data_IF_879002842941
#
_entry.id   IF_879002842941
#
_cell.length_a   1.000
_cell.length_b   1.000
_cell.length_c   1.000
_cell.angle_alpha   90.00
_cell.angle_beta   90.00
_cell.angle_gamma   90.00
#
_symmetry.space_group_name_H-M   'P 1'
#
loop_
_entity.id
_entity.type
_entity.pdbx_description
1 polymer ?
2 branched ?
3 non-polymer ?
4 non-polymer ?
5 water ?
#
# COMPACT_ATOMS: atom_id res chain seq x y z
N UNK A 1 16.09 -4.15 0.50
CA UNK A 1 14.86 -4.84 1.08
C UNK A 1 14.49 -4.07 2.33
N UNK A 2 13.24 -4.22 2.76
CA UNK A 2 12.86 -3.70 4.07
C UNK A 2 12.17 -4.86 4.86
N UNK A 3 12.15 -4.73 6.16
CA UNK A 3 11.58 -5.76 7.01
C UNK A 3 10.70 -5.19 8.12
N UNK A 4 9.77 -6.01 8.60
CA UNK A 4 8.96 -5.63 9.77
C UNK A 4 8.63 -6.93 10.56
N UNK A 5 8.85 -6.89 11.87
CA UNK A 5 8.54 -7.99 12.80
C UNK A 5 7.35 -7.69 13.70
N UNK A 6 6.37 -8.57 13.71
CA UNK A 6 5.21 -8.32 14.55
C UNK A 6 5.58 -8.66 16.03
N UNK A 7 6.58 -9.53 16.22
CA UNK A 7 6.94 -9.94 17.58
C UNK A 7 7.66 -8.74 18.24
N UNK A 8 7.04 -8.20 19.30
CA UNK A 8 7.61 -7.05 19.98
C UNK A 8 7.20 -5.73 19.29
N UNK A 9 6.37 -5.78 18.24
CA UNK A 9 6.01 -4.53 17.51
C UNK A 9 5.22 -3.52 18.37
N UNK A 10 5.50 -2.24 18.11
CA UNK A 10 4.76 -1.19 18.77
C UNK A 10 4.64 0.04 17.82
N UNK A 11 3.94 1.10 18.23
CA UNK A 11 3.85 2.20 17.23
C UNK A 11 5.16 2.69 16.72
N UNK A 12 6.17 2.71 17.56
CA UNK A 12 7.46 3.17 17.10
C UNK A 12 8.12 2.23 16.08
N UNK A 13 8.12 0.92 16.33
CA UNK A 13 8.79 0.05 15.38
C UNK A 13 8.02 -0.02 14.04
N UNK A 14 6.70 0.11 14.10
CA UNK A 14 5.89 0.14 12.90
C UNK A 14 6.26 1.45 12.11
N UNK A 15 6.36 2.56 12.83
CA UNK A 15 6.71 3.87 12.17
C UNK A 15 8.07 3.76 11.50
N UNK A 16 9.04 3.06 12.11
CA UNK A 16 10.38 2.83 11.51
C UNK A 16 10.26 2.01 10.22
N UNK A 17 9.41 0.96 10.23
CA UNK A 17 9.20 0.14 9.05
C UNK A 17 8.56 1.07 7.92
N UNK A 18 7.57 1.89 8.21
CA UNK A 18 6.91 2.62 7.18
C UNK A 18 7.89 3.70 6.61
N UNK A 19 8.67 4.27 7.55
CA UNK A 19 9.81 5.11 7.07
C UNK A 19 10.81 4.39 6.13
N UNK A 20 11.24 3.17 6.48
CA UNK A 20 12.15 2.36 5.63
C UNK A 20 11.47 2.08 4.29
N UNK A 21 10.14 1.79 4.34
CA UNK A 21 9.43 1.47 3.11
C UNK A 21 9.40 2.73 2.15
N UNK A 22 8.99 3.87 2.70
CA UNK A 22 9.02 5.11 1.86
C UNK A 22 10.46 5.35 1.31
N UNK A 23 11.45 5.16 2.14
CA UNK A 23 12.90 5.47 1.78
C UNK A 23 13.53 4.48 0.82
N UNK A 24 12.89 3.29 0.66
CA UNK A 24 13.36 2.33 -0.31
C UNK A 24 12.79 2.65 -1.73
N UNK A 25 11.82 3.57 -1.83
CA UNK A 25 11.29 3.84 -3.13
C UNK A 25 12.10 4.96 -3.79
N UNK A 26 12.54 4.71 -5.02
CA UNK A 26 13.42 5.74 -5.63
C UNK A 26 12.66 6.92 -6.22
N UNK A 27 13.34 8.09 -6.29
CA UNK A 27 12.75 9.26 -6.89
C UNK A 27 13.97 10.14 -7.24
N UNK A 28 13.78 10.98 -8.25
CA UNK A 28 14.84 11.91 -8.68
C UNK A 28 14.39 13.34 -8.37
N UNK A 29 13.09 13.57 -8.18
CA UNK A 29 12.54 14.90 -8.01
C UNK A 29 11.49 14.86 -6.89
N UNK A 30 11.29 15.98 -6.22
CA UNK A 30 10.10 16.23 -5.35
C UNK A 30 9.23 17.28 -6.00
N UNK A 31 7.93 17.14 -5.78
CA UNK A 31 6.95 18.08 -6.24
C UNK A 31 6.25 18.55 -5.01
N UNK A 32 6.34 19.87 -4.80
CA UNK A 32 5.88 20.49 -3.56
C UNK A 32 6.41 19.73 -2.34
N UNK A 33 7.69 19.33 -2.43
CA UNK A 33 8.43 18.73 -1.36
C UNK A 33 8.00 17.25 -1.04
N UNK A 34 7.18 16.70 -1.93
CA UNK A 34 6.72 15.27 -1.81
C UNK A 34 7.51 14.47 -2.90
N UNK A 35 8.21 13.37 -2.54
CA UNK A 35 8.87 12.52 -3.51
C UNK A 35 7.92 12.10 -4.66
N UNK A 36 8.41 12.25 -5.90
CA UNK A 36 7.66 11.88 -7.10
C UNK A 36 8.15 10.52 -7.54
N UNK A 37 7.29 9.50 -7.45
CA UNK A 37 7.79 8.21 -7.92
C UNK A 37 8.17 8.24 -9.43
N UNK A 38 9.06 7.32 -9.80
CA UNK A 38 9.57 7.25 -11.19
C UNK A 38 8.52 6.79 -12.23
N UNK A 39 8.66 7.22 -13.49
CA UNK A 39 7.72 6.79 -14.55
C UNK A 39 7.85 5.27 -14.74
N UNK A 40 9.07 4.77 -14.63
CA UNK A 40 9.31 3.36 -14.88
C UNK A 40 10.69 2.98 -14.41
N UNK A 41 10.91 1.69 -14.19
CA UNK A 41 12.17 1.15 -13.77
C UNK A 41 12.20 -0.19 -14.52
N UNK A 42 13.36 -0.51 -15.14
CA UNK A 42 13.47 -1.73 -15.97
C UNK A 42 14.11 -2.83 -15.20
N UNK A 43 13.63 -4.05 -15.47
CA UNK A 43 14.21 -5.25 -14.89
C UNK A 43 13.84 -5.48 -13.45
N UNK A 44 14.74 -6.11 -12.75
CA UNK A 44 14.47 -6.57 -11.41
C UNK A 44 14.36 -5.38 -10.41
N UNK A 45 15.06 -4.26 -10.73
CA UNK A 45 15.06 -3.12 -9.83
C UNK A 45 13.70 -2.46 -9.65
N UNK A 46 12.70 -2.85 -10.47
CA UNK A 46 11.35 -2.33 -10.35
C UNK A 46 10.74 -2.82 -9.01
N UNK A 47 11.26 -3.89 -8.45
CA UNK A 47 10.52 -4.56 -7.31
C UNK A 47 11.23 -4.47 -6.00
N UNK A 48 10.55 -3.92 -4.98
CA UNK A 48 11.10 -3.95 -3.63
C UNK A 48 10.59 -5.21 -2.91
N UNK A 49 11.44 -5.83 -2.13
CA UNK A 49 11.02 -7.04 -1.30
C UNK A 49 10.84 -6.57 0.13
N UNK A 50 9.65 -6.88 0.68
CA UNK A 50 9.34 -6.57 2.07
C UNK A 50 9.28 -7.88 2.80
N UNK A 51 10.14 -8.04 3.76
CA UNK A 51 10.11 -9.25 4.55
C UNK A 51 9.26 -9.04 5.77
N UNK A 52 8.12 -9.76 5.88
CA UNK A 52 7.28 -9.60 7.03
C UNK A 52 7.24 -10.81 7.91
N UNK A 53 7.27 -10.58 9.24
CA UNK A 53 7.31 -11.74 10.16
C UNK A 53 6.20 -11.68 11.14
N UNK A 54 5.46 -12.80 11.22
CA UNK A 54 4.35 -12.82 12.18
C UNK A 54 4.86 -12.95 13.58
N UNK A 55 3.95 -12.94 14.52
CA UNK A 55 4.39 -12.92 15.94
C UNK A 55 5.24 -14.17 16.29
N UNK A 56 4.93 -15.32 15.65
CA UNK A 56 5.71 -16.56 15.81
C UNK A 56 6.97 -16.60 15.01
N UNK A 57 7.28 -15.55 14.22
CA UNK A 57 8.60 -15.59 13.54
C UNK A 57 8.55 -16.25 12.15
N UNK A 58 7.40 -16.72 11.73
CA UNK A 58 7.21 -17.17 10.35
C UNK A 58 7.15 -16.02 9.39
N UNK A 59 7.55 -16.23 8.17
CA UNK A 59 7.74 -15.05 7.29
C UNK A 59 7.20 -15.26 5.88
N UNK A 60 6.75 -14.15 5.33
CA UNK A 60 6.51 -14.05 3.85
C UNK A 60 7.32 -12.88 3.30
N UNK A 61 7.66 -12.97 2.02
CA UNK A 61 8.34 -11.85 1.36
C UNK A 61 7.37 -11.30 0.36
N UNK A 62 7.12 -10.00 0.42
CA UNK A 62 6.17 -9.42 -0.48
C UNK A 62 6.86 -8.55 -1.53
N UNK A 63 6.47 -8.70 -2.80
CA UNK A 63 7.09 -7.91 -3.92
C UNK A 63 6.23 -6.73 -4.23
N UNK A 64 6.83 -5.52 -4.22
CA UNK A 64 6.15 -4.27 -4.41
C UNK A 64 6.80 -3.50 -5.62
N UNK A 65 5.94 -3.09 -6.53
CA UNK A 65 6.34 -2.29 -7.70
C UNK A 65 6.69 -0.84 -7.15
N UNK A 66 7.99 -0.47 -7.32
CA UNK A 66 8.52 0.81 -6.73
C UNK A 66 7.99 2.10 -7.45
N UNK A 67 7.37 1.95 -8.60
CA UNK A 67 6.83 3.11 -9.35
C UNK A 67 5.44 3.44 -8.85
N UNK A 68 4.70 2.46 -8.22
CA UNK A 68 3.34 2.79 -7.87
C UNK A 68 2.84 2.19 -6.47
N UNK A 69 3.78 1.54 -5.81
CA UNK A 69 3.61 0.89 -4.52
C UNK A 69 2.56 -0.22 -4.59
N UNK A 70 2.37 -0.79 -5.76
CA UNK A 70 1.35 -1.86 -5.89
C UNK A 70 1.99 -3.19 -5.54
N UNK A 71 1.30 -3.99 -4.70
CA UNK A 71 1.90 -5.31 -4.36
C UNK A 71 1.58 -6.22 -5.56
N UNK A 72 2.58 -6.92 -6.02
CA UNK A 72 2.45 -7.79 -7.18
C UNK A 72 2.22 -9.27 -6.74
N UNK A 73 2.90 -9.70 -5.69
CA UNK A 73 2.77 -11.10 -5.21
C UNK A 73 3.62 -11.27 -4.04
N UNK A 74 3.81 -12.52 -3.61
CA UNK A 74 4.53 -12.75 -2.36
C UNK A 74 5.01 -14.19 -2.42
N UNK A 75 6.00 -14.45 -1.61
CA UNK A 75 6.51 -15.77 -1.43
C UNK A 75 6.27 -16.26 0.00
N UNK A 76 5.87 -17.52 0.12
CA UNK A 76 5.57 -18.08 1.45
C UNK A 76 6.14 -19.53 1.40
N UNK A 77 7.24 -19.70 2.12
CA UNK A 77 8.11 -20.88 2.11
C UNK A 77 8.64 -21.16 0.72
N UNK A 78 8.08 -22.15 0.03
CA UNK A 78 8.66 -22.50 -1.27
C UNK A 78 7.60 -22.25 -2.38
N UNK A 79 6.50 -21.51 -2.10
CA UNK A 79 5.55 -21.27 -3.07
C UNK A 79 5.40 -19.77 -3.30
N UNK A 80 5.37 -19.35 -4.55
CA UNK A 80 5.09 -17.94 -4.85
C UNK A 80 3.67 -17.79 -5.26
N UNK A 81 3.11 -16.60 -5.05
CA UNK A 81 1.68 -16.31 -5.41
C UNK A 81 1.76 -14.99 -6.13
N UNK A 82 1.00 -14.80 -7.22
CA UNK A 82 0.93 -13.47 -7.89
C UNK A 82 -0.46 -13.20 -8.24
N UNK A 83 -0.81 -11.91 -8.22
CA UNK A 83 -2.13 -11.56 -8.70
C UNK A 83 -2.34 -11.94 -10.19
N UNK A 84 -3.62 -12.04 -10.55
CA UNK A 84 -3.96 -12.47 -11.93
C UNK A 84 -4.13 -11.21 -12.78
N UNK A 85 -2.96 -10.64 -13.11
CA UNK A 85 -2.93 -9.34 -13.90
C UNK A 85 -1.59 -9.20 -14.56
N UNK A 86 -1.55 -8.51 -15.72
CA UNK A 86 -0.30 -8.52 -16.48
C UNK A 86 0.94 -7.96 -15.74
N UNK A 87 0.77 -6.95 -14.92
CA UNK A 87 1.88 -6.37 -14.21
C UNK A 87 2.43 -7.38 -13.25
N UNK A 88 1.54 -8.25 -12.67
CA UNK A 88 2.04 -9.26 -11.72
C UNK A 88 2.73 -10.39 -12.45
N UNK A 89 2.15 -10.79 -13.60
CA UNK A 89 2.81 -11.81 -14.38
C UNK A 89 4.20 -11.36 -14.82
N UNK A 90 4.34 -10.10 -15.24
CA UNK A 90 5.67 -9.56 -15.56
C UNK A 90 6.59 -9.61 -14.37
N UNK A 91 6.09 -9.19 -13.19
CA UNK A 91 6.90 -9.29 -11.98
C UNK A 91 7.36 -10.72 -11.75
N UNK A 92 6.53 -11.72 -12.06
CA UNK A 92 6.93 -13.13 -11.83
C UNK A 92 8.10 -13.60 -12.71
N UNK A 93 8.44 -12.74 -13.67
CA UNK A 93 9.65 -12.99 -14.46
C UNK A 93 10.89 -12.58 -13.73
N UNK A 94 10.77 -11.76 -12.66
CA UNK A 94 11.92 -11.27 -11.90
C UNK A 94 12.13 -11.71 -10.42
N UNK A 95 11.06 -11.90 -9.66
CA UNK A 95 11.16 -12.15 -8.24
C UNK A 95 10.65 -13.58 -7.93
N UNK A 96 11.26 -14.19 -6.90
CA UNK A 96 10.82 -15.49 -6.34
C UNK A 96 10.93 -16.57 -7.40
N UNK A 97 11.80 -16.37 -8.41
CA UNK A 97 11.98 -17.43 -9.43
C UNK A 97 12.51 -18.75 -8.81
N UNK A 98 13.14 -18.71 -7.63
CA UNK A 98 13.57 -19.96 -6.99
C UNK A 98 12.45 -20.78 -6.26
N UNK A 99 11.22 -20.28 -6.17
CA UNK A 99 10.09 -21.01 -5.55
C UNK A 99 9.94 -22.33 -6.28
N UNK A 100 9.65 -23.39 -5.51
CA UNK A 100 9.32 -24.69 -6.16
C UNK A 100 8.06 -24.64 -7.04
N UNK A 101 7.07 -23.82 -6.71
CA UNK A 101 5.87 -23.71 -7.56
C UNK A 101 5.32 -22.29 -7.47
N UNK A 102 4.63 -21.87 -8.48
CA UNK A 102 4.04 -20.55 -8.58
C UNK A 102 2.52 -20.69 -8.75
N UNK A 103 1.76 -20.14 -7.79
CA UNK A 103 0.30 -20.07 -7.95
C UNK A 103 -0.13 -18.70 -8.37
N UNK A 104 -0.96 -18.64 -9.39
CA UNK A 104 -1.57 -17.36 -9.78
C UNK A 104 -2.87 -17.29 -8.97
N UNK A 105 -3.00 -16.26 -8.17
CA UNK A 105 -4.23 -16.08 -7.41
C UNK A 105 -5.39 -15.88 -8.34
N UNK A 106 -6.64 -16.21 -7.93
CA UNK A 106 -7.80 -16.14 -8.91
C UNK A 106 -8.53 -14.74 -8.85
N UNK A 107 -7.71 -13.67 -8.72
CA UNK A 107 -8.18 -12.34 -8.84
C UNK A 107 -6.98 -11.45 -9.13
N UNK A 108 -7.26 -10.29 -9.67
CA UNK A 108 -6.27 -9.23 -9.65
C UNK A 108 -6.16 -8.49 -8.32
N UNK A 109 -5.26 -7.53 -8.27
CA UNK A 109 -4.92 -6.88 -7.01
C UNK A 109 -5.76 -5.64 -6.71
N UNK A 110 -6.70 -5.33 -7.51
CA UNK A 110 -7.42 -4.17 -7.14
C UNK A 110 -8.53 -4.33 -6.11
N UNK A 111 -8.84 -3.20 -5.43
CA UNK A 111 -9.69 -3.29 -4.28
C UNK A 111 -11.04 -3.86 -4.65
N UNK A 112 -11.57 -3.48 -5.81
CA UNK A 112 -12.88 -4.00 -6.17
C UNK A 112 -12.86 -5.58 -6.30
N UNK A 113 -11.88 -6.14 -7.00
CA UNK A 113 -11.83 -7.60 -7.21
C UNK A 113 -11.55 -8.30 -5.92
N UNK A 114 -10.61 -7.74 -5.09
CA UNK A 114 -10.30 -8.38 -3.79
C UNK A 114 -11.46 -8.39 -2.86
N UNK A 115 -12.25 -7.33 -2.79
CA UNK A 115 -13.43 -7.28 -1.91
C UNK A 115 -14.49 -8.28 -2.41
N UNK A 116 -14.62 -8.42 -3.73
CA UNK A 116 -15.51 -9.43 -4.28
C UNK A 116 -15.06 -10.85 -3.82
N UNK A 117 -13.75 -11.18 -3.96
CA UNK A 117 -13.21 -12.46 -3.54
C UNK A 117 -13.40 -12.66 -2.06
N UNK A 118 -13.20 -11.59 -1.29
CA UNK A 118 -13.29 -11.68 0.18
C UNK A 118 -14.72 -11.80 0.66
N UNK A 119 -15.68 -11.30 -0.12
CA UNK A 119 -17.02 -11.37 0.38
C UNK A 119 -17.45 -10.11 1.16
N UNK A 120 -16.59 -9.10 1.27
CA UNK A 120 -16.93 -7.93 2.10
C UNK A 120 -16.12 -6.71 1.63
N UNK A 121 -16.69 -5.52 1.80
CA UNK A 121 -15.93 -4.29 1.43
C UNK A 121 -14.88 -4.07 2.51
N UNK A 122 -13.89 -3.29 2.18
CA UNK A 122 -12.97 -3.09 3.25
C UNK A 122 -13.46 -2.14 4.39
N UNK A 123 -14.56 -1.40 4.21
CA UNK A 123 -15.26 -0.71 5.34
C UNK A 123 -15.54 -1.64 6.50
N UNK A 124 -15.72 -2.91 6.19
CA UNK A 124 -16.07 -3.88 7.21
C UNK A 124 -14.96 -4.74 7.74
N UNK A 125 -13.70 -4.54 7.26
CA UNK A 125 -12.62 -5.46 7.65
C UNK A 125 -11.70 -4.69 8.61
N UNK A 126 -11.58 -5.16 9.86
CA UNK A 126 -10.72 -4.43 10.80
C UNK A 126 -9.27 -4.47 10.33
N UNK A 127 -8.60 -3.34 10.55
CA UNK A 127 -7.14 -3.34 10.29
C UNK A 127 -6.36 -2.89 11.52
N UNK A 128 -5.06 -3.06 11.54
CA UNK A 128 -4.25 -2.83 12.74
C UNK A 128 -3.08 -3.78 12.65
N UNK A 129 -2.22 -3.67 13.67
CA UNK A 129 -1.07 -4.55 13.82
C UNK A 129 -1.54 -6.04 14.10
N UNK A 130 -2.53 -6.22 14.96
CA UNK A 130 -2.97 -7.64 15.09
C UNK A 130 -3.55 -8.18 13.79
N UNK A 131 -4.30 -7.38 13.04
CA UNK A 131 -4.86 -7.91 11.79
C UNK A 131 -3.72 -8.20 10.82
N UNK A 132 -2.67 -7.40 10.85
CA UNK A 132 -1.50 -7.70 9.99
C UNK A 132 -0.85 -8.99 10.34
N UNK A 133 -0.66 -9.27 11.64
CA UNK A 133 -0.16 -10.56 12.09
C UNK A 133 -1.01 -11.70 11.57
N UNK A 134 -2.32 -11.55 11.67
CA UNK A 134 -3.19 -12.65 11.12
C UNK A 134 -3.03 -12.76 9.62
N UNK A 135 -2.84 -11.61 8.92
CA UNK A 135 -2.79 -11.67 7.47
C UNK A 135 -1.57 -12.41 7.00
N UNK A 136 -0.45 -12.17 7.66
CA UNK A 136 0.80 -12.87 7.30
C UNK A 136 0.55 -14.36 7.51
N UNK A 137 -0.02 -14.68 8.65
CA UNK A 137 -0.29 -16.10 8.98
C UNK A 137 -1.18 -16.75 7.95
N UNK A 138 -2.21 -16.06 7.51
CA UNK A 138 -3.12 -16.59 6.53
C UNK A 138 -2.38 -16.87 5.23
N UNK A 139 -1.46 -15.95 4.88
CA UNK A 139 -0.86 -16.04 3.55
C UNK A 139 0.11 -17.16 3.52
N UNK A 140 0.50 -17.66 4.71
CA UNK A 140 1.51 -18.74 4.75
C UNK A 140 1.03 -20.06 4.06
N UNK A 141 -0.28 -20.27 4.12
CA UNK A 141 -0.90 -21.42 3.41
C UNK A 141 -2.08 -21.02 2.55
N UNK A 142 -2.06 -21.58 1.34
CA UNK A 142 -2.96 -21.08 0.37
C UNK A 142 -4.41 -21.34 0.75
N UNK A 143 -5.28 -20.35 0.61
CA UNK A 143 -6.68 -20.46 0.73
C UNK A 143 -7.07 -19.15 0.03
N UNK A 144 -7.71 -19.20 -1.17
CA UNK A 144 -7.77 -17.96 -1.93
C UNK A 144 -8.85 -17.01 -1.38
N UNK A 145 -9.96 -17.55 -0.83
CA UNK A 145 -10.90 -16.63 -0.18
C UNK A 145 -10.35 -15.99 1.10
N UNK A 146 -9.63 -16.72 1.95
CA UNK A 146 -9.05 -16.11 3.19
C UNK A 146 -7.97 -15.11 2.75
N UNK A 147 -7.21 -15.50 1.71
CA UNK A 147 -6.12 -14.64 1.26
C UNK A 147 -6.64 -13.29 0.78
N UNK A 148 -7.83 -13.18 0.13
CA UNK A 148 -8.27 -11.89 -0.43
C UNK A 148 -8.45 -10.90 0.76
N UNK A 149 -9.02 -11.38 1.87
CA UNK A 149 -9.17 -10.50 3.05
C UNK A 149 -7.76 -10.18 3.66
N UNK A 150 -6.88 -11.15 3.73
CA UNK A 150 -5.57 -10.89 4.30
C UNK A 150 -4.90 -9.81 3.38
N UNK A 151 -5.01 -9.95 2.08
CA UNK A 151 -4.40 -9.02 1.21
C UNK A 151 -5.00 -7.60 1.33
N UNK A 152 -6.32 -7.44 1.58
CA UNK A 152 -6.87 -6.15 1.87
C UNK A 152 -6.25 -5.58 3.12
N UNK A 153 -5.97 -6.43 4.14
CA UNK A 153 -5.30 -5.87 5.31
C UNK A 153 -3.85 -5.50 5.01
N UNK A 154 -3.14 -6.39 4.29
CA UNK A 154 -1.75 -6.16 4.01
C UNK A 154 -1.51 -4.87 3.16
N UNK A 155 -2.35 -4.68 2.13
CA UNK A 155 -2.20 -3.47 1.21
C UNK A 155 -2.35 -2.17 2.03
N UNK A 156 -3.34 -2.16 2.97
CA UNK A 156 -3.64 -0.92 3.70
C UNK A 156 -2.62 -0.67 4.75
N UNK A 157 -2.02 -1.71 5.34
CA UNK A 157 -1.17 -1.47 6.51
C UNK A 157 0.28 -1.32 6.04
N UNK A 158 0.51 -1.49 4.74
CA UNK A 158 1.86 -1.43 4.20
C UNK A 158 2.00 -0.31 3.18
N UNK A 159 1.50 -0.66 1.92
CA UNK A 159 1.75 0.39 0.91
C UNK A 159 0.86 1.57 1.09
N UNK A 160 -0.41 1.52 1.70
CA UNK A 160 -1.23 2.70 1.96
C UNK A 160 -0.66 3.63 3.06
N UNK A 161 -0.34 3.05 4.20
CA UNK A 161 0.36 3.79 5.25
C UNK A 161 1.65 4.50 4.70
N UNK A 162 2.40 3.82 3.82
CA UNK A 162 3.59 4.53 3.21
C UNK A 162 3.07 5.79 2.44
N UNK A 163 1.91 5.73 1.75
CA UNK A 163 1.47 6.90 0.94
C UNK A 163 0.93 8.05 1.77
N UNK A 164 0.30 7.79 2.95
CA UNK A 164 -0.34 8.83 3.70
C UNK A 164 0.01 8.74 5.16
N UNK A 165 0.59 9.82 5.68
CA UNK A 165 0.90 9.86 7.10
C UNK A 165 -0.37 9.60 8.01
N UNK A 166 -1.53 10.09 7.60
CA UNK A 166 -2.77 9.91 8.37
C UNK A 166 -2.99 8.34 8.51
N UNK A 167 -2.74 7.60 7.41
CA UNK A 167 -3.09 6.15 7.47
C UNK A 167 -2.10 5.43 8.34
N UNK A 168 -0.86 5.85 8.23
CA UNK A 168 0.20 5.31 9.11
C UNK A 168 -0.22 5.54 10.61
N UNK A 169 -0.57 6.78 10.95
CA UNK A 169 -1.07 7.06 12.35
C UNK A 169 -2.34 6.22 12.73
N UNK A 170 -3.27 6.04 11.78
CA UNK A 170 -4.43 5.23 12.05
C UNK A 170 -3.98 3.80 12.46
N UNK A 171 -2.98 3.24 11.77
CA UNK A 171 -2.49 1.91 12.09
C UNK A 171 -1.75 1.94 13.42
N UNK A 172 -0.98 2.98 13.68
CA UNK A 172 -0.33 3.07 15.00
C UNK A 172 -1.35 3.09 16.17
N UNK A 173 -2.48 3.74 15.96
CA UNK A 173 -3.56 3.80 16.94
C UNK A 173 -4.17 2.37 17.14
N UNK A 174 -4.01 1.51 16.13
CA UNK A 174 -4.52 0.12 16.17
C UNK A 174 -3.39 -0.80 16.37
N UNK A 175 -2.39 -0.41 17.17
CA UNK A 175 -1.21 -1.32 17.34
C UNK A 175 -1.66 -2.57 18.15
N UNK A 176 -2.65 -2.42 19.04
CA UNK A 176 -3.00 -3.56 19.93
C UNK A 176 -4.47 -3.90 19.92
N UNK A 177 -5.21 -3.21 19.09
CA UNK A 177 -6.63 -3.47 18.89
C UNK A 177 -6.97 -3.09 17.45
N UNK A 178 -7.51 -4.04 16.66
CA UNK A 178 -8.00 -3.67 15.33
C UNK A 178 -9.22 -2.89 15.33
N UNK A 179 -9.37 -2.09 14.27
CA UNK A 179 -10.64 -1.43 14.06
C UNK A 179 -10.80 -1.18 12.57
N UNK A 180 -12.03 -1.21 12.08
CA UNK A 180 -12.22 -0.94 10.64
C UNK A 180 -11.64 0.47 10.33
N UNK A 181 -11.12 0.62 9.11
CA UNK A 181 -10.59 1.95 8.72
C UNK A 181 -11.64 3.09 8.85
N UNK A 182 -11.19 4.30 9.20
CA UNK A 182 -12.09 5.43 9.20
C UNK A 182 -12.53 5.71 7.74
N UNK A 183 -13.67 6.40 7.55
CA UNK A 183 -14.04 6.74 6.16
C UNK A 183 -13.02 7.71 5.52
N UNK A 184 -12.36 8.52 6.33
CA UNK A 184 -11.22 9.34 5.83
C UNK A 184 -10.13 8.45 5.21
N UNK A 185 -9.79 7.39 5.94
CA UNK A 185 -8.76 6.45 5.43
C UNK A 185 -9.19 5.89 4.04
N UNK A 186 -10.43 5.40 3.95
CA UNK A 186 -10.95 4.89 2.69
C UNK A 186 -10.91 5.96 1.53
N UNK A 187 -11.31 7.17 1.89
CA UNK A 187 -11.32 8.28 0.93
C UNK A 187 -9.91 8.52 0.36
N UNK A 188 -8.93 8.55 1.25
CA UNK A 188 -7.56 8.84 0.83
C UNK A 188 -7.06 7.71 -0.03
N UNK A 189 -7.29 6.45 0.41
CA UNK A 189 -6.96 5.37 -0.51
C UNK A 189 -7.44 5.53 -1.91
N UNK A 190 -8.72 5.79 -1.99
CA UNK A 190 -9.43 5.92 -3.24
C UNK A 190 -8.96 7.15 -4.06
N UNK A 191 -8.30 8.09 -3.38
CA UNK A 191 -7.98 9.41 -3.99
C UNK A 191 -6.52 9.55 -4.36
N UNK A 192 -5.71 8.51 -4.11
CA UNK A 192 -4.33 8.70 -4.23
C UNK A 192 -3.86 9.05 -5.65
N UNK A 193 -4.37 8.34 -6.63
CA UNK A 193 -4.10 8.67 -8.00
C UNK A 193 -4.49 10.12 -8.40
N UNK A 194 -5.72 10.45 -8.07
CA UNK A 194 -6.32 11.77 -8.27
C UNK A 194 -5.50 12.87 -7.62
N UNK A 195 -5.20 12.73 -6.34
CA UNK A 195 -4.29 13.67 -5.61
C UNK A 195 -2.93 13.79 -6.24
N UNK A 196 -2.33 12.68 -6.60
CA UNK A 196 -1.00 12.65 -7.13
C UNK A 196 -1.05 13.43 -8.47
N UNK A 197 -2.07 13.23 -9.28
CA UNK A 197 -2.18 13.98 -10.52
C UNK A 197 -2.39 15.50 -10.35
N UNK A 198 -3.34 15.87 -9.49
CA UNK A 198 -3.59 17.29 -9.20
C UNK A 198 -2.41 18.04 -8.61
N UNK A 199 -1.65 17.43 -7.71
CA UNK A 199 -0.44 18.02 -7.16
C UNK A 199 0.63 18.24 -8.27
N UNK A 200 0.81 17.29 -9.17
CA UNK A 200 1.63 17.52 -10.32
C UNK A 200 1.09 18.60 -11.30
N UNK A 201 -0.19 18.65 -11.52
CA UNK A 201 -0.75 19.65 -12.48
C UNK A 201 -0.69 21.03 -11.87
N UNK A 202 -0.70 21.11 -10.55
CA UNK A 202 -0.53 22.39 -9.83
C UNK A 202 0.82 23.08 -10.14
N UNK A 203 1.86 22.29 -10.51
CA UNK A 203 3.22 22.86 -10.70
C UNK A 203 3.22 23.94 -11.74
N UNK A 204 2.49 23.79 -12.83
CA UNK A 204 2.38 25.01 -13.72
C UNK A 204 1.07 25.80 -13.68
N UNK A 205 0.37 25.74 -12.55
CA UNK A 205 -0.91 26.33 -12.38
C UNK A 205 -0.92 27.12 -11.04
N UNK A 206 0.26 27.58 -10.60
CA UNK A 206 0.35 28.44 -9.39
C UNK A 206 -0.17 27.71 -8.14
N UNK A 207 0.10 26.41 -8.05
CA UNK A 207 -0.28 25.73 -6.77
C UNK A 207 -1.75 25.31 -6.77
N UNK A 208 -2.52 25.62 -7.84
CA UNK A 208 -3.99 25.39 -7.91
C UNK A 208 -4.33 24.08 -8.68
N UNK A 209 -5.13 23.16 -8.07
CA UNK A 209 -5.61 21.96 -8.80
C UNK A 209 -6.43 22.33 -10.07
N UNK A 210 -6.09 21.72 -11.20
CA UNK A 210 -6.99 21.83 -12.38
C UNK A 210 -8.39 21.26 -12.09
N UNK A 211 -8.48 20.22 -11.26
CA UNK A 211 -9.77 19.67 -10.87
C UNK A 211 -9.78 19.35 -9.36
N UNK A 212 -10.80 19.83 -8.61
CA UNK A 212 -10.77 19.65 -7.16
C UNK A 212 -10.94 18.18 -6.79
N UNK A 213 -10.32 17.82 -5.68
CA UNK A 213 -10.42 16.44 -5.21
C UNK A 213 -11.33 16.46 -3.99
N UNK A 214 -12.35 15.58 -4.01
CA UNK A 214 -13.33 15.49 -2.89
C UNK A 214 -12.84 14.39 -1.89
N UNK A 215 -12.62 14.77 -0.64
CA UNK A 215 -12.28 13.82 0.43
C UNK A 215 -13.24 13.85 1.61
N UNK A 216 -13.24 12.74 2.34
CA UNK A 216 -13.93 12.74 3.64
C UNK A 216 -12.95 13.10 4.74
N UNK A 217 -13.30 14.02 5.65
CA UNK A 217 -12.31 14.34 6.73
C UNK A 217 -12.48 13.43 7.98
N UNK A 218 -11.66 13.64 9.01
CA UNK A 218 -11.67 12.76 10.23
C UNK A 218 -12.96 12.78 11.04
N UNK A 219 -13.81 13.75 10.77
CA UNK A 219 -15.09 13.87 11.43
C UNK A 219 -16.17 13.33 10.59
N UNK A 220 -15.80 12.73 9.48
CA UNK A 220 -16.80 12.17 8.58
C UNK A 220 -17.42 13.19 7.64
N UNK A 221 -16.88 14.43 7.69
CA UNK A 221 -17.32 15.55 6.81
C UNK A 221 -16.64 15.57 5.43
N UNK A 222 -17.44 15.69 4.38
CA UNK A 222 -17.02 15.67 2.96
C UNK A 222 -16.44 17.02 2.49
N UNK A 223 -15.10 17.10 2.29
CA UNK A 223 -14.39 18.35 1.94
C UNK A 223 -13.82 18.40 0.49
N UNK A 224 -13.64 19.59 -0.08
CA UNK A 224 -12.97 19.73 -1.38
C UNK A 224 -11.53 20.20 -1.25
N UNK A 225 -10.59 19.53 -1.91
CA UNK A 225 -9.15 19.97 -1.87
C UNK A 225 -8.95 20.68 -3.23
N UNK A 226 -8.47 21.93 -3.19
CA UNK A 226 -8.43 22.76 -4.40
C UNK A 226 -7.04 23.27 -4.74
N UNK A 227 -6.09 23.15 -3.81
CA UNK A 227 -4.79 23.71 -4.01
C UNK A 227 -3.76 23.14 -3.03
N UNK A 228 -2.50 23.40 -3.28
CA UNK A 228 -1.45 22.75 -2.53
C UNK A 228 -1.29 23.27 -1.09
N UNK A 229 -2.05 24.28 -0.69
CA UNK A 229 -1.93 24.75 0.71
C UNK A 229 -2.75 23.82 1.67
N UNK A 230 -3.55 22.89 1.15
CA UNK A 230 -4.40 22.04 1.97
C UNK A 230 -3.51 21.12 2.82
N UNK A 231 -3.94 20.82 4.08
CA UNK A 231 -3.13 20.01 4.96
C UNK A 231 -2.91 18.60 4.30
N UNK A 232 -3.83 18.16 3.45
CA UNK A 232 -3.60 16.85 2.74
C UNK A 232 -2.28 16.83 1.94
N UNK A 233 -2.00 17.97 1.28
CA UNK A 233 -0.75 18.11 0.52
C UNK A 233 0.55 18.44 1.35
N UNK A 234 0.41 19.34 2.35
CA UNK A 234 1.55 19.86 3.14
C UNK A 234 1.94 18.92 4.26
N UNK A 235 1.00 18.08 4.68
CA UNK A 235 1.36 17.23 5.84
C UNK A 235 1.18 15.71 5.64
N UNK A 236 0.23 15.32 4.86
CA UNK A 236 -0.33 13.94 4.90
C UNK A 236 0.30 13.06 3.77
N UNK A 237 0.08 13.38 2.49
CA UNK A 237 0.58 12.57 1.38
C UNK A 237 2.08 12.51 1.41
N UNK A 238 2.70 11.32 1.17
CA UNK A 238 4.15 11.13 1.30
C UNK A 238 4.81 10.71 0.01
N UNK A 239 4.02 10.37 -1.02
CA UNK A 239 4.54 9.74 -2.28
C UNK A 239 3.54 10.11 -3.38
N UNK A 240 4.02 10.51 -4.57
CA UNK A 240 3.12 10.86 -5.65
C UNK A 240 3.31 9.83 -6.79
N UNK A 241 2.18 9.26 -7.22
CA UNK A 241 2.14 8.42 -8.42
C UNK A 241 2.47 9.35 -9.61
N UNK A 242 3.47 8.97 -10.39
CA UNK A 242 3.93 9.86 -11.50
C UNK A 242 2.73 9.98 -12.47
N UNK A 243 2.39 11.20 -12.99
CA UNK A 243 1.30 11.30 -14.00
C UNK A 243 1.46 10.44 -15.27
N UNK A 244 2.67 10.11 -15.65
CA UNK A 244 2.90 9.17 -16.77
C UNK A 244 2.21 7.78 -16.57
N UNK A 245 1.88 7.45 -15.31
CA UNK A 245 1.25 6.18 -14.94
C UNK A 245 -0.21 6.35 -14.61
N UNK A 246 -0.74 7.54 -14.91
CA UNK A 246 -2.13 7.82 -14.58
C UNK A 246 -2.99 8.08 -15.84
#
# INVERSE_FOLDING_TARGET
DVSFRLSGADPSSYGMFIKDLRNALPHTEKVYNIPLLLPSVSGAGRYLLMHLFNYDGNTITVAVDVTNVYIMGYLALTTSYFFNEPAADLASQYVFRSARRKITLPYSGNYERLQIAAGKPREKIPIGLPALDTAISTLLHYDSTAAAGALLVLIQTTAEAARFKYIEQQIQERAYRDEVPSSATISLENSWSGLSKQIQLAQGNNGVFRTPTVLVDSKGNRVQITNVTSNVVTSNIQLLLNTKNI
#
